data_IF_312689745980
#
_entry.id   IF_312689745980
#
_cell.length_a   1.000
_cell.length_b   1.000
_cell.length_c   1.000
_cell.angle_alpha   90.00
_cell.angle_beta   90.00
_cell.angle_gamma   90.00
#
_symmetry.space_group_name_H-M   'P 1'
#
loop_
_entity.id
_entity.type
_entity.pdbx_description
1 polymer ?
#
# COMPACT_ATOMS: atom_id res chain seq x y z
N UNK A 1 4.53 -0.69 -1.31
CA UNK A 1 3.72 -0.09 0.07
C UNK A 1 4.48 0.73 0.54
N UNK A 2 5.79 0.05 0.95
CA UNK A 2 6.84 0.04 2.00
C UNK A 2 7.55 1.49 1.61
N UNK A 3 7.68 2.51 0.64
CA UNK A 3 8.42 3.23 0.66
C UNK A 3 7.57 4.87 0.43
N UNK A 4 7.89 4.99 2.13
CA UNK A 4 7.32 6.94 2.06
C UNK A 4 7.91 7.77 1.52
N UNK A 5 7.61 8.59 0.86
CA UNK A 5 8.33 9.84 0.53
C UNK A 5 8.82 10.81 1.76
N UNK A 6 9.37 12.56 1.51
CA UNK A 6 9.52 13.62 1.90
C UNK A 6 8.42 14.47 2.46
N UNK A 7 7.76 13.67 1.33
CA UNK A 7 6.57 15.26 0.68
C UNK A 7 5.15 14.28 1.93
N UNK A 8 5.24 15.81 2.50
CA UNK A 8 3.60 15.76 3.33
C UNK A 8 2.35 15.51 2.40
N UNK A 9 1.31 14.70 3.08
CA UNK A 9 0.29 14.51 2.31
C UNK A 9 -0.70 15.92 2.22
N UNK A 10 -0.64 17.10 2.82
CA UNK A 10 -1.03 18.06 2.93
C UNK A 10 -0.51 19.27 1.89
N UNK A 11 0.68 19.09 1.59
CA UNK A 11 1.49 19.96 0.45
C UNK A 11 1.00 19.77 -0.58
N UNK A 12 0.26 18.32 -0.84
CA UNK A 12 -0.60 18.11 -2.59
C UNK A 12 -1.80 18.05 -2.35
N UNK A 13 -2.81 17.45 -1.14
CA UNK A 13 -3.63 17.20 -1.27
C UNK A 13 -4.30 17.67 0.12
N UNK A 14 -4.77 19.18 0.28
CA UNK A 14 -4.92 19.96 1.50
C UNK A 14 -6.21 19.00 2.18
N UNK A 15 -6.24 19.04 2.96
CA UNK A 15 -6.97 18.48 4.31
C UNK A 15 -7.58 16.24 4.54
N UNK A 16 -6.23 16.12 3.37
CA UNK A 16 -5.93 14.75 3.65
C UNK A 16 -5.09 14.27 4.43
N UNK A 17 -4.32 15.15 4.82
CA UNK A 17 -3.30 14.59 6.03
C UNK A 17 -3.88 13.96 7.43
N UNK A 18 -4.76 14.80 7.70
CA UNK A 18 -5.58 14.40 9.21
C UNK A 18 -6.42 13.11 8.97
N UNK A 19 -6.89 12.96 7.69
CA UNK A 19 -7.50 11.27 7.84
C UNK A 19 -6.18 10.22 7.39
N UNK A 20 -5.32 10.32 6.89
CA UNK A 20 -3.91 9.83 6.69
C UNK A 20 -2.96 9.00 7.74
N UNK A 21 -2.83 7.83 7.28
CA UNK A 21 -2.45 6.78 8.50
C UNK A 21 -0.77 7.00 8.65
N UNK A 22 -0.51 6.90 9.94
CA UNK A 22 1.10 6.99 10.14
C UNK A 22 1.96 6.57 9.23
N UNK A 23 3.90 6.83 8.77
CA UNK A 23 3.26 8.18 8.19
C UNK A 23 2.73 9.08 7.55
N UNK A 24 2.64 9.99 7.80
CA UNK A 24 1.46 11.30 7.02
C UNK A 24 1.98 11.78 5.77
N UNK A 25 3.24 10.99 5.18
CA UNK A 25 3.70 11.51 3.83
C UNK A 25 2.70 10.73 3.07
N UNK A 26 3.45 11.20 1.22
CA UNK A 26 3.06 10.20 0.25
C UNK A 26 3.89 9.10 0.50
N UNK A 27 3.58 7.91 -0.63
CA UNK A 27 4.13 6.98 -0.67
C UNK A 27 4.44 6.74 -2.12
N UNK A 28 5.99 6.21 -2.61
CA UNK A 28 5.59 5.39 -3.43
C UNK A 28 4.83 4.53 -4.49
N UNK A 29 4.20 4.78 -5.10
CA UNK A 29 3.34 3.71 -6.01
C UNK A 29 3.88 2.96 -7.36
N UNK A 30 5.05 3.67 -7.84
CA UNK A 30 5.71 3.08 -9.22
C UNK A 30 5.97 3.99 -9.92
N UNK A 31 6.80 3.38 -11.12
CA UNK A 31 7.45 4.40 -12.18
C UNK A 31 6.42 4.85 -13.08
N UNK A 32 5.01 4.79 -12.87
CA UNK A 32 4.31 5.02 -14.18
C UNK A 32 3.21 6.26 -13.47
N UNK A 33 2.87 7.56 -14.37
CA UNK A 33 1.82 8.63 -13.75
C UNK A 33 2.16 9.08 -12.59
N UNK A 34 3.70 9.68 -12.23
CA UNK A 34 3.99 9.99 -11.06
C UNK A 34 3.86 11.21 -9.92
N UNK A 35 2.94 12.06 -11.27
CA UNK A 35 2.15 12.89 -10.76
C UNK A 35 1.03 12.88 -10.28
N UNK A 36 0.18 11.64 -11.16
CA UNK A 36 -1.34 10.79 -10.13
C UNK A 36 -1.01 10.39 -8.97
N UNK A 37 -2.05 10.20 -8.06
CA UNK A 37 -2.14 10.21 -6.58
C UNK A 37 -3.06 8.87 -6.47
N UNK A 38 -3.12 7.62 -5.75
CA UNK A 38 -4.32 6.97 -5.68
C UNK A 38 -4.51 6.42 -4.25
N UNK A 39 -5.44 7.07 -3.46
CA UNK A 39 -5.68 6.47 -1.96
C UNK A 39 -6.37 4.75 -1.63
N UNK A 40 -5.29 4.38 -0.95
CA UNK A 40 -5.77 3.21 -0.50
C UNK A 40 -6.25 3.39 0.97
N UNK A 41 -7.61 2.54 1.21
CA UNK A 41 -8.47 2.47 2.07
C UNK A 41 -8.67 1.42 2.93
N UNK A 42 -8.72 1.32 4.39
CA UNK A 42 -9.05 0.17 5.42
C UNK A 42 -10.25 0.23 5.61
N UNK A 43 -11.86 -0.69 4.85
CA UNK A 43 -12.81 -0.09 5.06
C UNK A 43 -13.32 -1.37 5.90
N UNK A 44 -13.75 -1.46 6.76
CA UNK A 44 -14.14 -1.85 8.14
C UNK A 44 -15.60 -2.60 7.58
N UNK A 45 -15.80 -3.17 7.94
CA UNK A 45 -17.63 -4.27 8.05
C UNK A 45 -18.30 -4.86 7.11
N UNK A 46 -18.58 -4.88 6.24
CA UNK A 46 -19.68 -5.73 5.11
C UNK A 46 -20.41 -4.79 5.57
N UNK A 47 -20.39 -3.85 3.86
CA UNK A 47 -21.41 -3.65 2.87
C UNK A 47 -22.29 -2.33 3.23
N UNK A 48 -21.70 -0.95 2.89
CA UNK A 48 -21.87 0.41 2.82
C UNK A 48 -21.96 0.99 1.65
N UNK A 49 -22.56 1.84 1.06
CA UNK A 49 -22.27 3.09 -0.03
C UNK A 49 -21.60 4.01 0.48
N UNK A 50 -19.95 3.38 0.36
CA UNK A 50 -19.04 4.40 1.03
C UNK A 50 -19.46 5.64 -0.25
N UNK A 51 -19.44 6.97 -0.14
CA UNK A 51 -19.60 7.97 -0.73
C UNK A 51 -17.77 8.09 -1.29
N UNK A 52 -17.02 8.06 -2.18
CA UNK A 52 -16.13 8.39 -2.36
C UNK A 52 -15.42 7.17 -2.50
N UNK A 53 -15.48 6.21 -2.02
CA UNK A 53 -14.92 4.48 -1.96
C UNK A 53 -15.51 3.77 -2.44
N UNK A 54 -14.60 3.01 -3.24
CA UNK A 54 -14.51 1.62 -4.28
C UNK A 54 -13.95 0.44 -3.46
N UNK A 55 -14.54 -0.54 -2.99
CA UNK A 55 -13.99 -1.59 -2.21
C UNK A 55 -13.51 -2.28 -3.52
N UNK A 56 -12.37 -3.44 -2.93
CA UNK A 56 -11.73 -3.92 -3.90
C UNK A 56 -11.49 -5.35 -3.75
N UNK A 57 -11.48 -5.50 -2.22
CA UNK A 57 -11.04 -7.07 -1.57
C UNK A 57 -10.62 -7.24 -0.13
N UNK A 58 -11.13 -8.13 0.49
CA UNK A 58 -10.64 -8.02 2.09
C UNK A 58 -10.58 -6.66 3.03
N UNK A 59 -11.45 -6.00 2.90
CA UNK A 59 -11.74 -4.92 3.24
C UNK A 59 -10.98 -3.77 2.86
N UNK A 60 -10.28 -3.58 2.05
CA UNK A 60 -9.08 -3.21 1.67
C UNK A 60 -10.20 -2.15 0.15
N UNK A 61 -9.60 -0.71 0.05
CA UNK A 61 -10.66 -0.29 -1.17
C UNK A 61 -10.04 1.21 -1.98
N UNK A 62 -9.98 1.90 -2.71
CA UNK A 62 -9.23 3.04 -3.36
C UNK A 62 -10.74 4.30 -2.91
N UNK A 63 -9.95 4.97 -2.78
CA UNK A 63 -11.10 6.47 -2.48
C UNK A 63 -11.05 7.41 -3.55
N UNK A 64 -11.96 7.99 -3.76
CA UNK A 64 -11.72 9.35 -4.71
C UNK A 64 -10.95 10.42 -3.92
N UNK A 65 -10.22 10.94 -4.31
CA UNK A 65 -9.37 11.95 -3.97
C UNK A 65 -9.78 13.52 -3.87
N UNK A 66 -10.72 13.27 -5.13
CA UNK A 66 -11.52 14.75 -4.96
C UNK A 66 -12.49 14.83 -4.17
N UNK A 67 -13.10 13.78 -3.50
CA UNK A 67 -14.70 13.65 -2.62
C UNK A 67 -13.93 15.08 -1.44
N UNK A 68 -14.76 15.08 -0.78
CA UNK A 68 -14.44 15.90 0.58
C UNK A 68 -13.64 15.03 1.69
N UNK A 69 -12.24 15.00 2.21
CA UNK A 69 -11.88 14.37 3.59
C UNK A 69 -12.47 14.09 4.60
N UNK A 70 -13.75 15.48 5.11
CA UNK A 70 -14.45 15.17 5.95
C UNK A 70 -15.73 13.95 5.55
N UNK A 71 -15.92 13.79 4.50
CA UNK A 71 -17.27 12.74 3.92
C UNK A 71 -16.44 11.13 4.28
N UNK A 72 -15.26 10.83 3.93
CA UNK A 72 -14.65 9.79 3.57
C UNK A 72 -14.02 9.23 4.93
N UNK A 73 -13.33 10.18 6.08
CA UNK A 73 -13.11 9.91 7.32
C UNK A 73 -13.64 8.67 8.04
N UNK A 74 -15.19 9.59 8.40
CA UNK A 74 -15.73 8.44 9.30
C UNK A 74 -15.88 6.95 8.60
N UNK A 75 -15.58 6.53 7.31
CA UNK A 75 -16.06 5.43 6.83
C UNK A 75 -14.65 4.20 6.93
N UNK A 76 -13.38 5.17 7.34
CA UNK A 76 -12.57 4.40 6.66
C UNK A 76 -11.56 4.22 8.41
N UNK A 77 -10.79 2.99 8.06
CA UNK A 77 -9.84 2.58 9.50
C UNK A 77 -8.62 2.97 9.03
N UNK A 78 -8.15 3.46 8.09
CA UNK A 78 -7.32 3.44 7.30
C UNK A 78 -6.97 4.06 6.06
N UNK A 79 -5.69 5.26 5.77
CA UNK A 79 -5.40 5.55 4.33
C UNK A 79 -4.12 6.06 4.04
N UNK A 80 -4.07 5.63 3.31
CA UNK A 80 -2.09 5.54 2.74
C UNK A 80 -2.44 6.54 1.39
N UNK A 81 -2.16 7.04 0.60
CA UNK A 81 -1.66 7.87 -0.49
C UNK A 81 -0.31 7.78 -1.31
N UNK A 82 -0.63 6.98 -2.50
CA UNK A 82 0.65 6.78 -3.39
C UNK A 82 0.68 7.41 -4.45
N UNK A 83 2.32 8.08 -4.88
CA UNK A 83 2.15 9.25 -5.98
C UNK A 83 2.62 7.81 -7.19
N UNK A 84 1.96 7.61 -8.56
CA UNK A 84 2.26 6.87 -9.35
C UNK A 84 1.98 5.80 -8.79
N UNK A 85 2.09 4.43 -9.96
CA UNK A 85 1.75 3.39 -9.99
C UNK A 85 2.66 2.64 -10.95
N UNK A 86 2.50 1.13 -10.67
CA UNK A 86 3.27 0.37 -11.41
C UNK A 86 1.61 -0.74 -12.53
N UNK A 87 2.16 -1.39 -13.71
CA UNK A 87 1.10 -1.87 -14.79
C UNK A 87 1.50 -2.83 -15.17
N UNK A 88 1.15 -4.18 -15.12
CA UNK A 88 1.27 -4.90 -15.82
C UNK A 88 0.45 -5.22 -17.55
N UNK A 89 0.92 -5.80 -18.32
CA UNK A 89 0.01 -6.32 -19.42
C UNK A 89 -0.26 -7.32 -19.34
N UNK A 90 -1.48 -7.87 -20.07
CA UNK A 90 -2.05 -9.01 -19.59
C UNK A 90 -1.25 -10.30 -19.71
N UNK A 91 -1.26 -11.39 -19.03
CA UNK A 91 0.03 -12.39 -18.28
C UNK A 91 1.12 -12.11 -18.23
N UNK A 92 1.39 -10.29 -18.16
CA UNK A 92 2.98 -10.08 -17.82
C UNK A 92 3.60 -10.58 -16.30
N UNK A 93 2.73 -10.53 -15.61
CA UNK A 93 2.93 -10.68 -14.20
C UNK A 93 2.99 -12.18 -14.00
N UNK A 94 1.95 -12.98 -14.35
CA UNK A 94 2.30 -14.51 -14.32
C UNK A 94 3.43 -14.77 -14.91
N UNK A 95 3.76 -14.66 -15.66
CA UNK A 95 5.10 -14.68 -16.49
C UNK A 95 6.29 -14.68 -15.53
N UNK A 96 5.80 -13.15 -14.69
CA UNK A 96 7.33 -12.61 -14.16
C UNK A 96 7.05 -13.98 -12.86
N UNK A 97 5.73 -13.72 -12.25
CA UNK A 97 5.94 -14.95 -10.99
C UNK A 97 6.29 -16.49 -11.20
N UNK A 98 6.20 -16.82 -13.03
CA UNK A 98 6.38 -18.29 -13.02
C UNK A 98 8.08 -18.46 -13.18
N UNK A 99 9.20 -17.28 -13.54
CA UNK A 99 10.35 -16.94 -13.64
C UNK A 99 11.60 -17.09 -12.71
N UNK A 100 10.16 -16.96 -10.80
CA UNK A 100 10.61 -16.62 -9.74
C UNK A 100 11.08 -15.12 -9.75
N UNK A 101 10.31 -14.35 -10.01
CA UNK A 101 11.00 -12.51 -10.05
C UNK A 101 9.74 -12.11 -8.82
N UNK A 102 9.18 -12.50 -8.38
CA UNK A 102 8.61 -12.19 -7.35
C UNK A 102 7.94 -12.89 -6.53
N UNK A 103 8.16 -12.99 -5.18
CA UNK A 103 7.73 -14.04 -3.84
C UNK A 103 5.57 -13.39 -3.70
N UNK A 104 5.20 -14.47 -4.23
CA UNK A 104 4.00 -14.88 -3.91
C UNK A 104 3.36 -14.80 -2.00
N UNK A 105 3.26 -14.11 -1.15
CA UNK A 105 2.81 -14.23 -0.32
C UNK A 105 1.50 -14.14 0.24
N UNK A 106 0.78 -14.31 1.73
CA UNK A 106 -0.05 -14.09 2.16
C UNK A 106 -0.20 -13.22 2.58
N UNK A 107 -1.29 -12.55 2.55
CA UNK A 107 -1.41 -10.83 2.52
C UNK A 107 -2.45 -10.54 3.71
N UNK A 108 -2.32 -9.88 4.58
CA UNK A 108 -2.80 -9.06 5.53
C UNK A 108 -3.39 -7.55 5.51
N UNK A 109 -4.78 -7.24 5.38
CA UNK A 109 -5.28 -6.02 5.32
C UNK A 109 -4.04 -4.63 5.95
N UNK A 110 -3.59 -5.10 6.89
CA UNK A 110 -2.99 -4.14 7.72
C UNK A 110 -1.64 -3.66 7.13
N UNK A 111 -0.98 -5.01 6.22
CA UNK A 111 0.11 -4.79 5.86
C UNK A 111 0.51 -3.43 4.60
N UNK A 112 -0.74 -3.17 3.92
CA UNK A 112 -1.01 -1.60 3.58
C UNK A 112 -0.73 -0.48 4.31
N UNK A 113 -1.03 -0.46 5.89
CA UNK A 113 -0.77 0.68 6.78
C UNK A 113 0.36 0.38 7.73
N UNK A 114 1.09 -0.41 7.35
CA UNK A 114 2.25 -0.40 8.48
C UNK A 114 2.72 1.54 8.89
N UNK A 115 2.75 1.63 10.25
CA UNK A 115 3.58 2.39 10.87
C UNK A 115 4.57 2.79 10.48
N UNK A 116 5.61 0.95 10.43
CA UNK A 116 6.95 1.14 10.39
C UNK A 116 7.00 0.73 8.49
N UNK A 117 6.92 1.34 7.56
CA UNK A 117 6.65 0.83 6.43
C UNK A 117 8.02 0.37 6.06
N UNK A 118 9.22 0.69 6.37
CA UNK A 118 10.42 0.35 6.07
C UNK A 118 10.88 -1.07 6.51
N UNK A 119 10.27 -1.89 7.63
CA UNK A 119 10.42 -3.33 8.23
C UNK A 119 9.61 -3.72 7.39
N UNK A 120 8.35 -3.72 6.63
CA UNK A 120 7.03 -4.13 5.96
C UNK A 120 7.60 -5.68 5.48
N UNK A 121 8.87 -5.27 4.65
CA UNK A 121 8.51 -6.43 3.79
C UNK A 121 9.32 -7.81 4.57
N UNK A 122 10.46 -7.41 5.15
CA UNK A 122 11.13 -8.52 6.44
C UNK A 122 9.95 -9.00 7.35
N UNK A 123 8.79 -8.30 7.80
CA UNK A 123 8.05 -8.64 8.81
C UNK A 123 6.91 -9.34 8.60
N UNK A 124 6.43 -8.66 6.52
CA UNK A 124 5.78 -10.26 5.88
C UNK A 124 6.31 -11.33 5.66
N UNK A 125 7.95 -11.01 5.35
CA UNK A 125 8.01 -12.96 4.85
C UNK A 125 8.45 -13.22 6.31
N UNK A 126 8.69 -12.96 7.56
CA UNK A 126 8.75 -13.55 8.50
C UNK A 126 7.69 -14.60 8.98
N UNK A 127 6.41 -13.76 9.14
CA UNK A 127 5.63 -14.40 9.00
C UNK A 127 4.95 -15.35 8.26
N UNK A 128 5.20 -15.78 6.69
CA UNK A 128 4.98 -16.87 5.78
C UNK A 128 5.58 -18.22 6.86
N UNK A 129 5.30 -19.47 6.07
CA UNK A 129 5.37 -20.66 6.15
C UNK A 129 6.01 -21.10 5.57
N UNK A 130 7.65 -22.20 5.64
CA UNK A 130 8.60 -22.82 4.97
C UNK A 130 9.51 -21.81 4.89
N UNK A 131 10.28 -21.57 3.66
CA UNK A 131 11.51 -21.35 3.02
C UNK A 131 11.92 -19.74 3.38
N UNK A 132 10.22 -19.00 3.20
CA UNK A 132 10.33 -17.72 2.85
C UNK A 132 10.73 -17.01 4.16
N UNK A 133 10.58 -17.43 5.61
CA UNK A 133 11.15 -17.08 6.63
C UNK A 133 12.46 -16.35 6.48
N UNK A 134 13.51 -17.67 6.08
CA UNK A 134 14.56 -17.51 5.94
C UNK A 134 15.20 -16.73 5.65
N UNK A 135 14.17 -16.09 4.05
CA UNK A 135 15.23 -15.33 3.41
C UNK A 135 14.78 -13.84 3.70
N UNK A 136 13.76 -13.40 4.62
CA UNK A 136 13.95 -12.37 6.00
C UNK A 136 15.19 -12.10 6.38
N UNK A 137 16.26 -13.26 6.65
CA UNK A 137 17.33 -13.03 7.78
C UNK A 137 18.32 -13.01 6.10
N UNK A 138 18.23 -12.49 5.25
CA UNK A 138 19.57 -12.14 4.39
C UNK A 138 19.65 -10.39 4.68
N UNK A 139 20.74 -9.98 4.42
CA UNK A 139 20.81 -8.88 4.76
C UNK A 139 21.12 -8.11 3.19
N UNK A 140 20.03 -6.80 3.52
CA UNK A 140 19.89 -6.32 2.37
C UNK A 140 21.09 -5.76 1.30
N UNK A 141 22.29 -5.61 2.01
CA UNK A 141 23.74 -5.20 1.23
C UNK A 141 24.32 -6.80 1.01
N UNK A 142 24.59 -7.05 0.31
CA UNK A 142 25.67 -8.63 -0.74
C UNK A 142 26.58 -8.87 -0.23
N UNK A 143 27.32 -7.47 0.41
CA UNK A 143 28.74 -7.58 0.42
C UNK A 143 28.95 -7.99 1.72
N UNK A 144 27.72 -8.06 2.88
CA UNK A 144 27.57 -8.17 4.32
C UNK A 144 27.78 -10.37 4.74
N UNK A 145 28.06 -10.50 3.86
CA UNK A 145 27.37 -12.31 3.95
C UNK A 145 29.23 -12.84 3.36
#
# INVERSE_FOLDING_TARGET
LNQPSEAAVDAVLPGWQAVATAPQTLFRGGPVGTDSAIGIVSVPGEGGKNLGVQRLFGGIGVVDLDAPPLLVAPEVAGLRIFAGYAGWSGGQLEGEIRRGDWYVVDAEPRDAFSDEPQELWESVLRRQRGNLAFVALYPDDPSMN
#
